data_IF_015844018083
#
_entry.id   IF_015844018083
#
_cell.length_a   1.000
_cell.length_b   1.000
_cell.length_c   1.000
_cell.angle_alpha   90.00
_cell.angle_beta   90.00
_cell.angle_gamma   90.00
#
_symmetry.space_group_name_H-M   'P 1'
#
loop_
_entity.id
_entity.type
_entity.pdbx_description
1 polymer ?
#
# COMPACT_ATOMS: atom_id res chain seq x y z
N UNK A 1 -53.87 26.86 38.15
CA UNK A 1 -53.24 27.21 36.60
C UNK A 1 -51.64 27.29 36.93
N UNK A 2 -51.14 28.36 37.19
CA UNK A 2 -50.38 29.03 37.65
C UNK A 2 -48.82 27.68 37.75
N UNK A 3 -49.07 26.91 39.30
CA UNK A 3 -48.12 26.15 39.59
C UNK A 3 -48.08 24.70 38.65
N UNK A 4 -48.84 24.76 37.61
CA UNK A 4 -48.87 23.83 36.68
C UNK A 4 -47.27 24.09 35.73
N UNK A 5 -47.53 25.13 35.31
CA UNK A 5 -46.57 26.06 34.09
C UNK A 5 -45.53 26.74 35.03
N UNK A 6 -45.50 26.87 36.14
CA UNK A 6 -43.54 27.05 36.84
C UNK A 6 -42.85 25.60 37.12
N UNK A 7 -43.93 24.44 37.44
CA UNK A 7 -43.39 23.36 37.18
C UNK A 7 -42.72 22.68 35.57
N UNK A 8 -43.36 22.52 34.73
CA UNK A 8 -43.40 22.79 33.26
C UNK A 8 -42.01 23.62 33.19
N UNK A 9 -41.76 24.70 33.18
CA UNK A 9 -40.41 25.45 33.06
C UNK A 9 -39.41 24.92 33.29
N UNK A 10 -39.64 24.64 34.90
CA UNK A 10 -38.30 24.06 35.72
C UNK A 10 -37.76 22.61 35.22
N UNK A 11 -38.87 22.03 34.34
CA UNK A 11 -38.52 20.29 33.83
C UNK A 11 -38.12 20.94 32.72
N UNK A 12 -38.11 22.05 32.15
CA UNK A 12 -37.18 22.32 30.93
C UNK A 12 -36.66 22.30 30.91
N UNK A 13 -35.95 23.48 31.85
CA UNK A 13 -34.45 24.32 32.08
C UNK A 13 -33.53 22.74 32.46
N UNK A 14 -34.38 22.37 33.60
CA UNK A 14 -33.29 20.98 33.74
C UNK A 14 -33.43 19.55 33.02
N UNK A 15 -33.99 19.54 31.76
CA UNK A 15 -33.76 18.83 30.72
C UNK A 15 -32.77 19.61 30.04
N UNK A 16 -32.60 20.64 29.49
CA UNK A 16 -31.57 21.60 28.83
C UNK A 16 -30.21 21.56 29.93
N UNK A 17 -30.03 21.55 30.52
CA UNK A 17 -29.01 21.48 31.89
C UNK A 17 -28.55 19.61 31.07
N UNK A 18 -28.94 18.70 31.25
CA UNK A 18 -29.13 17.87 31.47
C UNK A 18 -28.20 16.98 30.13
N UNK A 19 -28.01 18.16 28.87
CA UNK A 19 -27.45 17.41 27.72
C UNK A 19 -26.52 18.19 27.19
N UNK A 20 -25.62 18.82 28.36
CA UNK A 20 -24.27 19.00 28.19
C UNK A 20 -23.41 17.60 28.22
N UNK A 21 -23.57 16.38 27.84
CA UNK A 21 -22.09 15.86 27.96
C UNK A 21 -21.26 15.97 27.15
N UNK A 22 -20.23 17.03 27.10
CA UNK A 22 -19.09 17.31 26.40
C UNK A 22 -18.46 16.22 26.22
N UNK A 23 -18.32 15.38 25.18
CA UNK A 23 -17.68 14.53 24.69
C UNK A 23 -16.46 15.13 23.64
N UNK A 24 -15.71 16.01 24.00
CA UNK A 24 -14.84 16.56 23.16
C UNK A 24 -13.41 15.91 23.88
N UNK A 25 -12.56 15.05 22.48
CA UNK A 25 -11.75 15.18 22.92
C UNK A 25 -10.68 15.75 23.18
N UNK A 26 -9.24 15.39 24.21
CA UNK A 26 -8.59 15.96 24.68
C UNK A 26 -7.41 16.56 24.50
N UNK A 27 -6.73 17.51 24.89
CA UNK A 27 -5.26 18.31 23.96
C UNK A 27 -4.25 16.91 23.84
N UNK A 28 -4.22 16.18 25.57
CA UNK A 28 -3.22 15.33 25.62
C UNK A 28 -3.49 14.04 24.93
N UNK A 29 -4.38 13.47 24.42
CA UNK A 29 -5.06 12.28 23.54
C UNK A 29 -4.28 12.63 22.12
N UNK A 30 -4.66 14.04 21.85
CA UNK A 30 -4.05 14.51 20.44
C UNK A 30 -2.37 14.61 20.07
N UNK A 31 -1.70 15.08 21.42
CA UNK A 31 -0.57 14.92 21.69
C UNK A 31 0.28 13.51 21.97
N UNK A 32 -0.61 12.40 22.35
CA UNK A 32 -0.01 11.03 22.62
C UNK A 32 0.18 10.06 21.48
N UNK A 33 -1.33 10.44 20.29
CA UNK A 33 -1.31 9.99 19.06
C UNK A 33 -0.47 10.34 18.14
N UNK A 34 0.27 11.66 18.26
CA UNK A 34 1.87 12.34 17.90
C UNK A 34 2.56 11.76 18.16
N UNK A 35 2.98 11.71 19.27
CA UNK A 35 4.20 10.89 19.77
C UNK A 35 4.62 9.13 18.98
N UNK A 36 3.22 8.35 19.22
CA UNK A 36 2.82 7.29 18.87
C UNK A 36 3.16 7.56 16.90
N UNK A 37 2.46 8.06 16.28
CA UNK A 37 2.65 8.00 15.21
C UNK A 37 3.86 8.76 14.60
N UNK A 38 4.89 9.34 15.22
CA UNK A 38 6.18 9.94 15.12
C UNK A 38 6.81 8.85 15.29
N UNK A 39 7.26 8.14 16.18
CA UNK A 39 7.72 6.38 16.86
C UNK A 39 7.74 5.75 15.40
N UNK A 40 6.32 5.44 14.94
CA UNK A 40 6.26 4.70 14.00
C UNK A 40 6.37 5.19 13.05
N UNK A 41 6.45 6.69 12.13
CA UNK A 41 7.21 7.18 11.25
C UNK A 41 8.48 7.12 10.67
N UNK A 42 9.68 6.97 11.83
CA UNK A 42 10.46 7.09 12.40
C UNK A 42 11.23 5.84 11.54
N UNK A 43 10.58 5.05 12.29
CA UNK A 43 10.87 3.23 11.51
C UNK A 43 10.85 2.86 10.14
N UNK A 44 9.00 3.20 10.04
CA UNK A 44 8.56 2.80 8.82
C UNK A 44 8.77 3.80 7.67
N UNK A 45 9.07 4.57 7.35
CA UNK A 45 9.62 5.55 6.12
C UNK A 45 11.14 4.59 5.65
N UNK A 46 12.42 4.69 6.54
CA UNK A 46 13.44 4.33 6.04
C UNK A 46 12.90 2.74 5.55
N UNK A 47 12.24 2.28 6.18
CA UNK A 47 12.27 0.54 5.71
C UNK A 47 11.12 0.23 5.11
N UNK A 48 10.19 1.37 3.98
CA UNK A 48 9.42 1.74 3.37
C UNK A 48 10.72 1.58 1.87
N UNK A 49 11.41 2.94 2.03
CA UNK A 49 12.23 3.47 0.67
C UNK A 49 13.54 1.80 0.30
N UNK A 50 13.43 1.35 1.74
CA UNK A 50 14.19 0.06 1.10
C UNK A 50 13.64 -1.00 0.42
N UNK A 51 12.44 -1.10 0.60
CA UNK A 51 11.41 -2.10 -0.02
C UNK A 51 11.33 -1.60 -1.21
N UNK A 52 10.86 -0.81 -1.77
CA UNK A 52 10.77 -0.02 -3.04
C UNK A 52 11.71 -0.51 -3.84
N UNK A 53 13.32 0.12 -3.57
CA UNK A 53 14.69 -0.09 -4.24
C UNK A 53 14.51 -1.62 -4.48
N UNK A 54 14.37 -2.22 -3.14
CA UNK A 54 14.29 -3.89 -3.46
C UNK A 54 13.21 -4.37 -4.50
N UNK A 55 12.52 -3.83 -4.55
CA UNK A 55 10.94 -4.73 -5.50
C UNK A 55 11.45 -4.02 -7.23
N UNK A 56 12.37 -2.95 -7.30
CA UNK A 56 12.60 -2.27 -8.26
C UNK A 56 13.79 -3.79 -8.69
N UNK A 57 14.81 -3.33 -8.27
CA UNK A 57 15.75 -4.57 -8.62
C UNK A 57 15.25 -6.01 -8.72
N UNK A 58 14.27 -6.57 -7.90
CA UNK A 58 13.77 -7.87 -8.43
C UNK A 58 12.66 -7.94 -9.45
N UNK A 59 12.17 -6.66 -9.70
CA UNK A 59 11.45 -6.54 -10.93
C UNK A 59 12.00 -6.84 -12.05
N UNK A 60 13.52 -6.60 -11.95
CA UNK A 60 14.52 -5.91 -13.14
C UNK A 60 15.03 -7.34 -13.13
N UNK A 61 15.42 -8.30 -12.33
CA UNK A 61 15.85 -9.75 -11.98
C UNK A 61 14.87 -10.35 -12.70
N UNK A 62 14.09 -10.32 -12.29
CA UNK A 62 12.72 -10.83 -12.93
C UNK A 62 12.64 -10.95 -14.29
N UNK A 63 12.78 -9.73 -14.67
CA UNK A 63 12.80 -9.34 -16.46
C UNK A 63 13.95 -10.01 -16.85
N UNK A 64 15.00 -10.45 -16.76
CA UNK A 64 15.67 -10.75 -17.45
C UNK A 64 15.98 -12.10 -16.94
N UNK A 65 15.25 -13.16 -16.00
CA UNK A 65 15.33 -14.52 -15.76
C UNK A 65 14.23 -14.74 -16.87
N UNK A 66 13.39 -13.98 -17.28
CA UNK A 66 12.61 -14.18 -18.09
C UNK A 66 13.17 -14.48 -19.73
N UNK A 67 13.70 -13.69 -19.85
CA UNK A 67 14.73 -13.17 -20.89
C UNK A 67 15.73 -14.53 -21.15
N UNK A 68 16.25 -15.47 -20.35
CA UNK A 68 17.12 -16.18 -20.08
C UNK A 68 16.53 -17.49 -20.55
N UNK A 69 15.23 -17.58 -19.58
CA UNK A 69 14.09 -18.78 -19.91
C UNK A 69 13.94 -19.12 -21.31
N UNK A 70 13.26 -17.82 -21.94
CA UNK A 70 12.75 -17.88 -23.49
C UNK A 70 14.33 -17.94 -24.43
N UNK A 71 15.19 -17.44 -24.32
CA UNK A 71 16.66 -18.13 -24.87
C UNK A 71 16.48 -19.28 -24.62
N UNK A 72 16.60 -20.12 -23.82
CA UNK A 72 16.97 -21.39 -23.09
C UNK A 72 15.72 -22.47 -23.70
N UNK A 73 14.52 -21.93 -24.35
CA UNK A 73 13.18 -22.44 -24.50
C UNK A 73 13.55 -22.11 -26.59
N UNK A 74 14.19 -21.31 -26.86
CA UNK A 74 14.72 -21.34 -27.98
C UNK A 74 15.19 -22.60 -28.58
N UNK A 75 16.46 -22.11 -28.01
CA UNK A 75 17.51 -23.17 -28.32
C UNK A 75 17.54 -24.43 -28.70
N UNK A 76 16.73 -24.71 -27.28
CA UNK A 76 16.02 -26.19 -27.40
C UNK A 76 15.12 -26.46 -28.70
N UNK A 77 14.10 -25.76 -28.77
CA UNK A 77 13.10 -25.74 -30.42
C UNK A 77 13.95 -25.79 -31.32
N UNK A 78 15.18 -25.06 -31.67
CA UNK A 78 16.11 -25.06 -32.88
C UNK A 78 16.91 -26.77 -32.56
N UNK A 79 17.35 -27.41 -31.34
CA UNK A 79 17.80 -28.38 -31.41
C UNK A 79 16.70 -29.40 -31.70
N UNK A 80 15.16 -29.39 -31.73
CA UNK A 80 14.41 -30.07 -32.35
C UNK A 80 14.09 -30.20 -33.38
N UNK A 81 14.39 -29.16 -34.31
CA UNK A 81 13.81 -28.92 -35.42
C UNK A 81 15.02 -28.84 -36.32
N UNK A 82 16.38 -28.91 -36.21
CA UNK A 82 17.66 -28.66 -36.42
C UNK A 82 18.60 -29.39 -36.10
N UNK A 83 18.12 -29.96 -35.41
CA UNK A 83 19.34 -30.88 -34.83
C UNK A 83 20.67 -30.71 -34.37
N UNK A 84 20.72 -29.13 -34.39
CA UNK A 84 21.55 -28.32 -33.25
C UNK A 84 20.86 -27.03 -32.25
N UNK A 85 21.54 -27.13 -31.07
CA UNK A 85 21.34 -25.93 -30.44
C UNK A 85 21.95 -24.97 -30.89
N UNK A 86 21.50 -24.24 -30.53
CA UNK A 86 21.88 -22.80 -31.84
C UNK A 86 21.09 -21.28 -30.76
N UNK A 87 21.89 -20.71 -30.41
CA UNK A 87 21.66 -19.15 -29.98
C UNK A 87 21.44 -18.04 -31.15
N UNK A 88 19.98 -17.06 -30.92
CA UNK A 88 20.05 -15.54 -32.23
C UNK A 88 21.06 -15.01 -31.51
N UNK A 89 21.58 -14.44 -32.53
CA UNK A 89 22.84 -13.39 -32.49
C UNK A 89 21.36 -12.10 -31.65
N UNK A 90 20.49 -11.73 -31.67
CA UNK A 90 19.74 -11.08 -30.94
C UNK A 90 18.45 -11.17 -29.77
N UNK A 91 19.14 -11.20 -28.27
CA UNK A 91 18.50 -11.90 -27.66
C UNK A 91 16.55 -11.23 -27.91
N UNK A 92 16.15 -10.72 -28.60
CA UNK A 92 14.73 -10.37 -28.40
C UNK A 92 14.10 -11.10 -29.34
N UNK A 93 14.47 -11.75 -30.37
CA UNK A 93 14.06 -12.59 -31.65
C UNK A 93 13.59 -13.77 -30.88
N UNK A 94 13.99 -14.23 -29.93
CA UNK A 94 13.40 -15.57 -28.99
C UNK A 94 12.18 -15.48 -28.31
N UNK A 95 11.75 -13.49 -28.30
CA UNK A 95 10.64 -13.36 -27.46
C UNK A 95 9.62 -13.66 -28.69
N UNK A 96 8.40 -14.25 -27.85
CA UNK A 96 6.96 -13.76 -28.55
C UNK A 96 6.56 -12.35 -28.70
N UNK A 97 6.78 -11.53 -27.97
CA UNK A 97 6.65 -10.04 -27.32
C UNK A 97 7.55 -9.14 -27.56
N UNK A 98 7.94 -8.36 -28.24
CA UNK A 98 8.37 -7.53 -28.22
C UNK A 98 8.43 -6.30 -27.09
N UNK A 99 9.11 -6.09 -26.24
CA UNK A 99 9.18 -4.93 -25.47
C UNK A 99 8.65 -3.53 -26.04
N UNK A 100 7.27 -2.66 -26.10
CA UNK A 100 7.24 -1.97 -26.86
C UNK A 100 7.72 -0.31 -25.68
N UNK A 101 8.47 0.30 -26.71
CA UNK A 101 9.45 1.24 -26.03
C UNK A 101 8.61 2.27 -25.27
#
# INVERSE_FOLDING_TARGET
>A
MLLVVTKNIIKKELFIMKNRQSNGFTLIELIMVMIILGVLAAVAIPRYLETIQKSEVSAEDAVIDRICVALENFAQHKMLTEGRRYWPENPFDALETVPQT
#
